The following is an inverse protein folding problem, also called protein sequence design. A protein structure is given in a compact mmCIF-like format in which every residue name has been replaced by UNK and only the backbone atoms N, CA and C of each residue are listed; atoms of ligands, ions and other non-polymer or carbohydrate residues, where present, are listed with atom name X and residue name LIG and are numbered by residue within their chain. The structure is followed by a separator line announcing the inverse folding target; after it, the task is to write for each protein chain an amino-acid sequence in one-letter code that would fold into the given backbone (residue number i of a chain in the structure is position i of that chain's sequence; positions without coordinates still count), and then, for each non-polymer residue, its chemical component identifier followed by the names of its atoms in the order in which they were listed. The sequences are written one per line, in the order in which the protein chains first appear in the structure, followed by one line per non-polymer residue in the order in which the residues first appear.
data_IF_896567306520
#
_entry.id   IF_896567306520
#
_cell.length_a   1.000
_cell.length_b   1.000
_cell.length_c   1.000
_cell.angle_alpha   90.00
_cell.angle_beta   90.00
_cell.angle_gamma   90.00
#
_symmetry.space_group_name_H-M   'P 1'
#
loop_
_entity.id
_entity.type
_entity.pdbx_description
1 polymer ?
#
# COMPACT_ATOMS: atom_id res chain seq x y z
N UNK A 1 -4.78 7.85 15.99
CA UNK A 1 -3.82 7.73 14.31
C UNK A 1 -5.40 7.35 13.37
N UNK A 2 -5.30 7.33 11.69
CA UNK A 2 -6.27 7.07 10.93
C UNK A 2 -5.49 6.06 10.25
N UNK A 3 -6.66 5.40 10.19
CA UNK A 3 -6.20 3.78 9.16
C UNK A 3 -7.22 3.68 8.22
N UNK A 4 -6.53 3.47 6.90
CA UNK A 4 -7.40 3.63 5.72
C UNK A 4 -6.82 2.32 5.01
N UNK A 5 -7.72 1.46 4.15
CA UNK A 5 -7.46 0.22 3.85
C UNK A 5 -8.20 0.43 2.19
N UNK A 6 -7.11 0.06 1.54
CA UNK A 6 -7.74 0.27 -0.08
C UNK A 6 -7.42 -1.30 -0.61
N UNK A 7 -8.20 -1.63 -1.09
CA UNK A 7 -8.63 -3.41 -1.93
C UNK A 7 -8.29 -2.89 -2.85
N UNK A 8 -7.59 -3.63 -4.04
CA UNK A 8 -7.76 -4.09 -5.55
C UNK A 8 -8.77 -4.96 -5.43
N UNK A 9 -9.84 -4.86 -6.44
CA UNK A 9 -10.72 -5.48 -7.04
C UNK A 9 -9.94 -6.86 -7.75
N UNK A 10 -8.94 -6.84 -8.20
CA UNK A 10 -7.90 -7.77 -8.92
C UNK A 10 -7.73 -8.73 -7.92
N UNK A 11 -7.54 -8.41 -6.74
CA UNK A 11 -6.93 -9.29 -5.83
C UNK A 11 -7.90 -10.66 -5.34
N UNK A 12 -7.14 -11.57 -5.56
CA UNK A 12 -7.79 -12.94 -5.35
C UNK A 12 -8.77 -12.94 -4.15
N UNK A 13 -10.11 -13.22 -3.91
CA UNK A 13 -11.06 -13.25 -2.77
C UNK A 13 -10.91 -11.91 -2.49
N UNK A 14 -10.89 -10.99 -2.59
CA UNK A 14 -11.11 -9.48 -1.86
C UNK A 14 -12.36 -9.50 -1.40
N UNK A 15 -13.33 -9.84 -1.14
CA UNK A 15 -14.45 -10.07 -0.34
C UNK A 15 -13.96 -10.41 1.22
N UNK A 16 -13.18 -11.57 0.93
CA UNK A 16 -12.75 -11.88 2.39
C UNK A 16 -12.11 -11.27 2.90
N UNK A 17 -11.27 -10.37 1.91
CA UNK A 17 -10.49 -9.33 2.83
C UNK A 17 -11.40 -8.12 3.45
N UNK A 18 -12.09 -7.78 2.85
CA UNK A 18 -13.37 -6.73 2.92
C UNK A 18 -13.59 -6.92 4.42
N UNK A 19 -14.47 -8.26 4.39
CA UNK A 19 -15.33 -8.32 5.93
C UNK A 19 -14.52 -8.81 6.80
N UNK A 20 -13.23 -9.24 6.54
CA UNK A 20 -12.55 -9.65 7.88
C UNK A 20 -11.33 -8.03 8.37
N UNK A 21 -11.74 -7.06 8.31
CA UNK A 21 -10.75 -6.14 8.89
C UNK A 21 -11.19 -5.49 10.12
N UNK A 22 -9.95 -4.86 10.64
CA UNK A 22 -9.92 -4.45 12.04
C UNK A 22 -10.81 -3.42 12.47
N UNK A 23 -11.71 -3.49 13.24
CA UNK A 23 -12.50 -2.05 13.84
C UNK A 23 -11.83 -0.83 14.03
N UNK A 24 -12.64 0.25 13.19
CA UNK A 24 -12.24 1.83 13.11
C UNK A 24 -11.20 1.64 11.48
N UNK A 25 -10.92 0.86 10.88
CA UNK A 25 -10.36 0.86 9.62
C UNK A 25 -11.21 1.53 8.41
N UNK A 26 -10.99 2.46 7.80
CA UNK A 26 -11.79 3.16 6.80
C UNK A 26 -11.37 2.56 5.37
N UNK A 27 -12.21 1.31 4.72
CA UNK A 27 -12.21 0.79 3.65
C UNK A 27 -12.87 1.49 2.48
N UNK A 28 -11.78 1.08 1.48
CA UNK A 28 -12.46 1.64 0.01
C UNK A 28 -11.62 0.30 -1.11
N UNK A 29 -12.60 0.25 -1.82
CA UNK A 29 -12.28 -0.75 -2.92
C UNK A 29 -11.91 0.02 -4.27
N UNK A 30 -10.84 -0.13 -5.22
CA UNK A 30 -10.33 -0.03 -5.93
C UNK A 30 -10.98 -0.94 -7.43
N UNK A 31 -11.46 -0.62 -7.80
CA UNK A 31 -12.05 -1.17 -9.29
C UNK A 31 -11.01 -1.41 -10.22
N UNK A 32 -11.69 -2.34 -11.34
CA UNK A 32 -10.37 -3.08 -12.21
C UNK A 32 -10.63 -2.03 -13.74
N UNK A 33 -11.44 -0.97 -13.34
CA UNK A 33 -11.36 -0.21 -15.02
C UNK A 33 -11.00 1.68 -14.68
N UNK A 34 -10.78 1.61 -13.12
CA UNK A 34 -10.23 3.01 -12.52
C UNK A 34 -8.63 3.24 -12.54
N UNK A 35 -7.88 4.31 -12.64
CA UNK A 35 -6.57 4.54 -12.37
C UNK A 35 -6.59 5.09 -11.24
N UNK A 36 -6.24 3.56 -9.90
CA UNK A 36 -6.04 3.85 -8.75
C UNK A 36 -5.32 4.09 -8.36
N UNK A 37 -4.59 5.08 -8.93
CA UNK A 37 -3.53 5.91 -8.23
C UNK A 37 -4.11 7.44 -8.09
N UNK A 38 -5.46 7.79 -9.07
CA UNK A 38 -5.67 8.99 -9.19
C UNK A 38 -7.20 8.64 -7.84
N UNK A 39 -7.80 7.53 -7.83
CA UNK A 39 -8.58 7.21 -6.91
C UNK A 39 -8.37 7.14 -5.66
N UNK A 40 -7.03 6.63 -5.38
CA UNK A 40 -6.70 6.72 -3.83
C UNK A 40 -6.38 8.66 -3.54
N UNK A 41 -5.91 9.31 -4.32
CA UNK A 41 -5.78 10.84 -4.08
C UNK A 41 -6.96 11.00 -3.78
N UNK A 42 -7.81 11.39 -4.96
CA UNK A 42 -9.53 11.80 -4.69
C UNK A 42 -10.53 11.29 -3.89
N UNK A 43 -9.75 10.06 -3.76
CA UNK A 43 -10.73 9.66 -2.23
C UNK A 43 -10.17 10.03 -0.59
N UNK A 44 -9.16 9.83 -0.84
CA UNK A 44 -8.13 10.15 0.43
C UNK A 44 -8.31 11.77 0.62
N UNK A 45 -8.40 12.91 -0.53
CA UNK A 45 -8.93 14.32 -0.17
C UNK A 45 -10.28 14.31 0.20
N UNK A 46 -11.02 13.32 -0.41
CA UNK A 46 -12.18 13.63 0.09
C UNK A 46 -12.97 13.31 1.17
N UNK A 47 -12.13 12.12 2.39
CA UNK A 47 -12.17 11.95 3.62
C UNK A 47 -11.30 13.06 4.51
N UNK A 48 -10.33 13.50 4.16
CA UNK A 48 -9.52 14.75 4.85
C UNK A 48 -10.55 15.82 4.76
N UNK A 49 -11.35 16.22 4.02
CA UNK A 49 -12.48 17.39 3.46
C UNK A 49 -13.57 17.22 4.39
N UNK A 50 -14.32 15.87 4.17
CA UNK A 50 -14.99 15.40 4.90
C UNK A 50 -15.06 15.49 6.53
N UNK A 51 -14.08 14.79 7.12
CA UNK A 51 -13.80 14.97 8.42
C UNK A 51 -13.98 16.76 8.57
N UNK A 52 -14.83 17.71 9.00
CA UNK A 52 -14.62 18.62 9.56
C UNK A 52 -13.99 19.37 10.77
N UNK A 53 -13.19 18.72 10.76
CA UNK A 53 -12.77 18.34 12.66
C UNK A 53 -11.45 18.55 13.16
N UNK A 54 -10.99 19.58 14.24
CA UNK A 54 -10.32 19.66 14.47
C UNK A 54 -8.48 20.16 14.27
N UNK A 55 -8.31 21.15 15.29
CA UNK A 55 -6.88 21.85 14.89
C UNK A 55 -5.75 20.74 15.75
N UNK A 56 -6.59 20.10 16.57
CA UNK A 56 -5.88 19.23 17.33
C UNK A 56 -5.42 17.73 16.47
N UNK A 57 -5.67 17.90 15.60
CA UNK A 57 -5.41 16.28 14.47
C UNK A 57 -4.10 16.43 13.78
N UNK A 58 -3.11 16.98 14.80
CA UNK A 58 -1.89 15.84 14.39
C UNK A 58 -1.53 14.51 14.27
N UNK A 59 -2.79 13.50 14.56
CA UNK A 59 -2.66 12.26 14.69
C UNK A 59 -1.98 11.43 13.15
N UNK A 60 -1.27 11.13 13.53
CA UNK A 60 -0.29 10.38 11.91
C UNK A 60 -1.79 9.10 11.09
N UNK A 61 -1.36 9.09 10.06
CA UNK A 61 -2.13 8.40 8.98
C UNK A 61 -1.30 6.77 8.71
N UNK A 62 -1.82 5.85 8.09
CA UNK A 62 -1.71 4.62 7.96
C UNK A 62 -2.27 4.26 6.78
N UNK A 63 -2.15 4.75 5.91
CA UNK A 63 -2.74 4.04 4.39
C UNK A 63 -1.93 2.42 3.91
N UNK A 64 -2.97 1.88 3.87
CA UNK A 64 -2.79 0.43 3.85
C UNK A 64 -3.47 0.10 2.10
N UNK A 65 -2.65 -0.54 1.29
CA UNK A 65 -3.04 -0.96 0.22
C UNK A 65 -2.85 -2.91 0.27
N UNK A 66 -4.17 -3.52 -0.24
CA UNK A 66 -3.96 -4.19 -0.70
C UNK A 66 -4.20 -4.72 -2.11
N UNK A 67 -3.13 -5.14 -2.90
CA UNK A 67 -2.87 -5.39 -4.32
C UNK A 67 -2.19 -6.16 -4.72
N UNK A 68 -2.19 -6.88 -6.22
CA UNK A 68 -1.22 -7.01 -6.80
C UNK A 68 0.24 -6.56 -6.66
N UNK A 69 1.02 -7.34 -6.78
CA UNK A 69 2.60 -6.86 -7.01
C UNK A 69 3.36 -8.14 -7.92
N UNK A 70 4.31 -7.36 -8.80
CA UNK A 70 5.54 -7.96 -8.83
C UNK A 70 7.29 -6.88 -8.76
N UNK A 71 7.86 -7.66 -9.20
CA UNK A 71 9.35 -6.61 -8.61
C UNK A 71 9.32 -5.20 -9.28
N UNK A 72 9.65 -4.67 -8.53
CA UNK A 72 9.30 -3.19 -8.69
C UNK A 72 7.67 -2.61 -9.64
N UNK A 73 6.43 -3.38 -9.59
CA UNK A 73 5.10 -3.13 -9.75
C UNK A 73 4.82 -3.22 -8.85
N UNK A 74 3.18 -2.14 -9.04
CA UNK A 74 2.16 -2.40 -8.33
C UNK A 74 1.02 -2.00 -9.10
N UNK A 75 0.23 -3.13 -9.32
CA UNK A 75 -1.11 -2.96 -9.62
C UNK A 75 -2.43 -2.73 -9.04
N UNK A 76 -2.77 -0.88 -9.10
CA UNK A 76 -3.74 -0.49 -8.79
C UNK A 76 -4.67 0.00 -10.08
N UNK A 77 -5.92 -0.88 -9.71
CA UNK A 77 -6.76 -1.12 -10.78
C UNK A 77 -6.62 -1.13 -12.00
N UNK A 78 -6.77 -0.24 -13.61
CA UNK A 78 -5.82 -0.27 -14.74
C UNK A 78 -4.31 0.19 -14.17
N UNK A 79 -4.09 0.85 -13.38
CA UNK A 79 -2.75 1.85 -13.13
C UNK A 79 -1.65 0.98 -13.17
N UNK A 80 -0.85 0.63 -13.53
CA UNK A 80 0.57 -0.03 -13.03
C UNK A 80 1.64 1.09 -12.88
N UNK A 81 1.77 1.20 -11.32
CA UNK A 81 2.29 2.06 -10.32
C UNK A 81 4.09 1.31 -10.45
N UNK A 82 4.97 2.32 -11.92
CA UNK A 82 6.53 1.70 -11.41
C UNK A 82 7.46 2.93 -11.62
N UNK A 83 8.94 2.90 -11.06
CA UNK A 83 9.74 3.77 -11.86
C UNK A 83 9.40 4.75 -12.47
N UNK A 84 9.01 3.69 -13.85
CA UNK A 84 9.24 4.40 -15.57
C UNK A 84 7.77 5.96 -15.57
N UNK A 85 6.77 5.22 -14.79
CA UNK A 85 5.94 6.59 -14.96
C UNK A 85 5.50 7.38 -13.42
N UNK A 86 6.35 6.98 -12.28
CA UNK A 86 6.72 7.24 -10.82
C UNK A 86 6.55 9.06 -10.84
N UNK A 87 7.37 9.64 -11.62
CA UNK A 87 7.24 11.28 -11.98
C UNK A 87 5.68 11.38 -12.63
N UNK A 88 5.09 10.99 -13.74
CA UNK A 88 3.53 11.37 -13.61
C UNK A 88 2.47 11.67 -12.62
N UNK A 89 2.84 10.55 -11.52
CA UNK A 89 2.27 10.28 -9.80
C UNK A 89 2.64 11.03 -9.20
N UNK A 90 3.77 11.92 -9.31
CA UNK A 90 4.31 12.49 -8.10
C UNK A 90 3.53 13.43 -7.35
N UNK A 91 2.80 13.98 -8.02
CA UNK A 91 2.01 15.26 -7.12
C UNK A 91 0.66 14.77 -6.66
N UNK A 92 0.00 13.25 -7.39
CA UNK A 92 -0.67 12.60 -6.57
C UNK A 92 -0.62 11.67 -5.46
N UNK A 93 0.59 10.80 -5.60
CA UNK A 93 1.13 10.41 -4.89
C UNK A 93 1.63 11.45 -3.32
N UNK A 94 1.82 12.39 -3.37
CA UNK A 94 2.69 13.50 -2.49
C UNK A 94 0.78 13.66 -2.15
N UNK A 95 0.14 13.93 -2.53
CA UNK A 95 -1.23 14.29 -1.77
C UNK A 95 -1.83 13.13 -1.08
N UNK A 96 -1.10 12.05 -1.42
CA UNK A 96 -2.01 10.92 -0.29
C UNK A 96 -1.47 11.18 1.52
N UNK A 97 -0.64 11.90 1.96
CA UNK A 97 -0.50 12.37 3.16
C UNK A 97 -0.75 14.06 3.66
N UNK A 98 -1.08 14.49 1.93
CA UNK A 98 -0.67 16.04 2.38
C UNK A 98 -2.03 17.21 2.65
N UNK A 99 -3.00 16.45 3.34
CA UNK A 99 -4.25 17.36 4.00
C UNK A 99 -3.84 17.78 5.68
N UNK A 100 -2.49 17.36 5.93
CA UNK A 100 -2.15 18.02 7.39
C UNK A 100 -0.92 18.92 6.98
N UNK A 101 -0.76 20.06 7.72
CA UNK A 101 0.63 20.77 7.61
C UNK A 101 1.95 20.03 8.36
N UNK A 102 2.81 20.50 7.46
CA UNK A 102 3.86 20.05 7.94
C UNK A 102 5.01 20.21 9.07
N UNK A 103 4.61 19.08 9.52
CA UNK A 103 5.11 19.02 11.65
C UNK A 103 6.43 18.05 11.27
N UNK A 104 7.23 18.32 11.92
CA UNK A 104 8.54 17.77 11.93
C UNK A 104 8.18 16.54 12.51
N UNK A 105 7.49 15.57 12.92
CA UNK A 105 7.07 14.62 13.98
C UNK A 105 5.96 13.60 13.68
N UNK A 106 5.99 13.58 11.98
CA UNK A 106 4.83 12.99 11.30
C UNK A 106 5.35 11.24 11.15
N UNK A 107 4.36 11.08 11.51
CA UNK A 107 4.28 9.09 11.66
C UNK A 107 3.31 7.88 10.81
N UNK A 108 3.48 8.99 9.78
CA UNK A 108 2.66 8.43 8.74
C UNK A 108 3.22 7.35 8.10
N UNK A 109 2.35 6.30 7.73
CA UNK A 109 3.04 4.74 7.27
C UNK A 109 2.30 4.65 6.15
N UNK A 110 3.14 4.15 5.00
CA UNK A 110 2.45 3.43 3.60
C UNK A 110 2.43 2.42 4.09
N UNK A 111 1.53 0.84 3.73
CA UNK A 111 1.61 -0.55 3.70
C UNK A 111 0.86 -0.63 2.80
N UNK A 112 2.33 -1.36 1.48
CA UNK A 112 1.88 -2.34 0.42
C UNK A 112 2.12 -3.85 0.58
N UNK A 113 0.68 -4.42 1.03
CA UNK A 113 0.20 -5.63 0.92
C UNK A 113 0.18 -6.01 -0.46
N UNK A 114 0.90 -6.48 -0.97
CA UNK A 114 1.25 -6.61 -2.91
C UNK A 114 2.85 -7.77 -2.58
N UNK A 115 2.72 -8.87 -3.19
CA UNK A 115 3.69 -10.11 -3.71
C UNK A 115 4.69 -9.30 -4.47
N UNK A 116 6.17 -9.46 -3.95
CA UNK A 116 7.33 -9.10 -4.44
C UNK A 116 7.86 -7.75 -5.05
N UNK A 117 7.11 -6.74 -4.54
CA UNK A 117 7.23 -5.16 -5.03
C UNK A 117 8.57 -4.79 -4.72
N UNK A 118 8.88 -5.30 -3.66
CA UNK A 118 10.48 -4.83 -3.08
C UNK A 118 11.70 -5.86 -3.71
N UNK A 119 11.18 -7.29 -4.49
CA UNK A 119 12.07 -8.02 -4.71
C UNK A 119 13.51 -7.91 -5.73
N UNK A 120 13.16 -6.90 -6.32
CA UNK A 120 14.40 -5.74 -7.18
C UNK A 120 15.10 -4.97 -6.85
N UNK A 121 16.06 -4.46 -7.40
CA UNK A 121 16.79 -3.45 -7.19
C UNK A 121 16.14 -1.90 -7.77
N UNK A 122 15.21 -1.88 -8.74
CA UNK A 122 14.34 -1.46 -8.96
C UNK A 122 13.07 -1.16 -8.29
N UNK A 123 12.52 -2.44 -7.45
CA UNK A 123 11.80 -2.52 -6.60
C UNK A 123 12.29 -1.92 -5.27
N UNK A 124 13.18 -1.92 -4.76
CA UNK A 124 13.62 -0.87 -3.64
C UNK A 124 14.19 0.15 -3.95
N UNK A 125 14.33 0.86 -5.41
CA UNK A 125 14.30 1.97 -5.80
C UNK A 125 13.01 2.58 -5.83
N UNK A 126 11.98 2.16 -5.56
CA UNK A 126 10.53 2.71 -6.19
C UNK A 126 10.24 3.03 -5.31
N UNK A 127 11.02 2.05 -3.85
CA UNK A 127 10.31 2.07 -2.32
C UNK A 127 11.00 3.00 -1.63
N UNK A 128 12.19 3.49 -1.89
CA UNK A 128 12.93 5.02 -1.56
C UNK A 128 11.99 5.98 -2.74
N UNK A 129 11.69 5.99 -3.63
CA UNK A 129 10.79 7.38 -4.15
C UNK A 129 9.57 7.24 -3.61
N UNK A 130 8.51 6.27 -3.43
CA UNK A 130 7.69 6.48 -2.75
C UNK A 130 7.66 7.11 -1.16
N UNK A 131 8.77 6.64 -0.27
CA UNK A 131 9.40 7.38 0.96
C UNK A 131 9.22 8.69 0.83
N UNK A 132 9.88 8.80 -0.10
CA UNK A 132 10.68 10.61 -0.58
C UNK A 132 9.76 11.34 -0.43
N UNK A 133 9.05 10.89 -1.75
CA UNK A 133 7.43 11.83 -2.00
C UNK A 133 6.29 12.07 -0.98
N UNK A 134 6.14 10.45 -0.38
CA UNK A 134 4.84 10.91 0.58
C UNK A 134 5.76 11.08 2.23
N UNK A 135 6.72 11.35 2.51
CA UNK A 135 7.12 12.00 3.71
C UNK A 135 6.60 10.63 4.73
N UNK A 136 6.46 9.24 4.18
CA UNK A 136 5.80 8.23 4.82
C UNK A 136 6.57 6.84 4.86
N UNK A 137 7.08 6.26 6.16
CA UNK A 137 7.07 5.17 6.95
C UNK A 137 6.65 4.20 5.56
N UNK A 138 7.63 3.76 5.00
CA UNK A 138 6.78 2.58 3.71
C UNK A 138 6.85 0.86 4.05
N UNK A 139 6.52 0.55 4.00
CA UNK A 139 6.43 -0.97 4.52
C UNK A 139 6.21 -2.04 3.20
N UNK A 140 7.32 -2.78 2.55
CA UNK A 140 6.72 -3.23 1.47
C UNK A 140 7.41 -4.71 1.70
N UNK A 141 7.28 -5.96 0.99
CA UNK A 141 7.54 -7.40 0.98
C UNK A 141 8.58 -7.52 -0.38
N UNK A 142 9.50 -8.35 -0.17
CA UNK A 142 10.39 -8.65 -1.26
C UNK A 142 9.77 -10.28 -1.76
N UNK A 143 8.99 -10.57 -0.93
CA UNK A 143 8.62 -12.26 -0.68
C UNK A 143 6.62 -12.22 -0.99
N UNK A 144 6.27 -13.35 -1.35
CA UNK A 144 4.57 -13.42 -1.65
C UNK A 144 4.01 -12.73 -0.35
N UNK A 145 3.02 -12.57 -0.68
CA UNK A 145 1.71 -12.21 0.11
C UNK A 145 0.65 -12.98 0.27
N UNK A 146 0.35 -13.17 1.85
CA UNK A 146 -0.81 -14.16 1.68
C UNK A 146 -0.55 -15.50 2.61
N UNK A 147 -1.34 -16.44 1.59
CA UNK A 147 -1.57 -18.03 2.18
C UNK A 147 -0.55 -18.47 2.78
N UNK A 148 0.18 -19.19 3.97
CA UNK A 148 1.49 -19.68 4.03
C UNK A 148 1.49 -21.10 3.30
N UNK A 149 0.39 -21.60 2.48
CA UNK A 149 0.34 -22.85 1.95
C UNK A 149 0.51 -22.81 0.40
N UNK A 150 0.00 -21.31 0.12
CA UNK A 150 0.88 -21.10 -0.97
C UNK A 150 2.29 -20.36 -1.52
N UNK A 151 3.10 -20.67 -0.09
CA UNK A 151 4.38 -19.72 0.08
C UNK A 151 4.08 -18.81 0.36
N UNK A 152 2.99 -17.72 0.65
CA UNK A 152 3.10 -16.53 1.24
C UNK A 152 3.05 -16.58 2.76
N UNK A 153 3.51 -14.79 3.23
CA UNK A 153 3.21 -14.67 4.69
C UNK A 153 2.62 -13.07 4.42
N UNK A 154 2.13 -12.55 5.91
CA UNK A 154 1.97 -10.97 6.11
C UNK A 154 2.87 -10.31 6.38
N UNK A 155 4.31 -10.61 6.64
CA UNK A 155 5.21 -10.18 6.76
C UNK A 155 5.83 -8.89 5.45
N UNK A 156 6.60 -7.86 6.43
CA UNK A 156 7.16 -7.06 5.40
C UNK A 156 8.54 -7.28 5.91
N UNK A 157 9.47 -7.18 4.84
CA UNK A 157 10.61 -7.61 5.09
C UNK A 157 11.27 -6.31 4.41
N UNK A 158 10.86 -5.11 3.72
CA UNK A 158 11.27 -4.13 3.66
C UNK A 158 10.72 -2.52 4.10
N UNK A 159 11.81 -2.38 4.82
CA UNK A 159 11.00 -1.11 5.76
C UNK A 159 11.87 0.56 5.22
N UNK A 160 11.36 1.22 5.04
CA UNK A 160 11.81 2.57 4.59
C UNK A 160 11.13 3.87 5.26
N UNK A 161 12.25 4.73 6.02
CA UNK A 161 11.42 5.86 7.03
C UNK A 161 12.80 7.58 6.71
N UNK A 162 11.28 8.09 6.21
CA UNK A 162 12.16 8.95 5.57
C UNK A 162 13.05 9.96 6.39
N UNK A 163 13.14 9.93 8.14
CA UNK A 163 13.92 10.68 8.73
C UNK A 163 14.82 9.24 9.26
N UNK A 164 14.94 8.49 8.45
CA UNK A 164 16.67 7.36 9.43
C UNK A 164 17.43 8.02 10.09
N UNK A 165 17.72 9.14 9.68
CA UNK A 165 19.15 9.81 10.14
C UNK A 165 18.27 10.82 11.54
N UNK A 166 17.29 11.23 11.84
CA UNK A 166 17.18 11.64 12.76
C UNK A 166 16.31 11.45 13.93
N UNK A 167 15.95 10.36 13.56
CA UNK A 167 15.38 8.90 14.57
C UNK A 167 15.89 8.94 16.05
N UNK A 168 17.09 8.35 15.66
CA UNK A 168 18.13 8.20 17.01
C UNK A 168 18.02 9.41 17.87
N UNK A 169 18.38 10.70 17.54
CA UNK A 169 18.48 11.90 17.63
C UNK A 169 17.70 12.53 18.30
N UNK A 170 16.49 12.12 18.17
CA UNK A 170 14.76 12.08 18.55
C UNK A 170 14.18 11.13 19.84
N UNK A 171 15.79 10.21 20.27
CA UNK A 171 15.08 9.26 21.42
C UNK A 171 14.13 8.06 20.49
N UNK A 172 13.86 8.27 19.60
CA UNK A 172 12.56 6.93 19.02
C UNK A 172 13.55 5.56 19.01
N UNK A 173 12.58 4.85 19.20
CA UNK A 173 13.16 2.94 18.99
C UNK A 173 12.81 3.41 17.61
N UNK A 174 13.06 2.39 16.82
CA UNK A 174 13.07 2.07 15.83
C UNK A 174 11.20 1.63 15.25
N UNK A 175 10.91 2.55 14.10
CA UNK A 175 9.26 2.79 13.14
C UNK A 175 8.90 1.54 14.44
N UNK A 176 7.77 1.63 14.76
CA UNK A 176 6.93 0.36 15.74
C UNK A 176 6.22 -0.50 14.28
N UNK A 177 6.37 -1.35 15.09
CA UNK A 177 6.19 -2.84 13.97
C UNK A 177 4.56 -2.06 13.19
N UNK A 178 4.17 -2.45 11.41
CA UNK A 178 3.33 -2.29 10.90
C UNK A 178 2.28 -2.97 11.63
N UNK A 179 0.95 -2.18 11.97
CA UNK A 179 -0.71 -2.47 12.66
C UNK A 179 -1.23 -3.20 11.00
N UNK A 180 -1.37 -3.99 11.23
CA UNK A 180 -2.51 -5.42 10.35
C UNK A 180 -3.39 -4.26 9.72
N UNK A 181 -4.07 -3.86 9.02
CA UNK A 181 -5.59 -3.37 8.73
C UNK A 181 -6.63 -4.83 8.60
N UNK A 182 -6.28 -6.19 8.91
CA UNK A 182 -6.89 -7.29 8.68
C UNK A 182 -7.05 -8.11 10.23
N UNK A 183 -7.89 -8.63 10.35
CA UNK A 183 -8.38 -9.41 11.90
C UNK A 183 -7.69 -10.64 11.34
N UNK A 184 -7.14 -11.46 12.85
CA UNK A 184 -6.52 -12.51 13.02
C UNK A 184 -7.23 -13.94 12.32
N UNK A 185 -8.20 -13.35 12.42
CA UNK A 185 -9.51 -14.95 11.23
C UNK A 185 -8.28 -14.94 9.63
N UNK A 186 -9.01 -13.67 9.32
CA UNK A 186 -8.31 -13.77 7.65
C UNK A 186 -6.61 -13.98 7.31
N UNK A 187 -6.01 -13.14 8.33
CA UNK A 187 -4.56 -13.69 8.27
C UNK A 187 -4.60 -15.31 8.03
N UNK A 188 -4.95 -15.71 8.78
CA UNK A 188 -4.52 -17.49 9.04
C UNK A 188 -5.54 -18.12 7.90
N UNK A 189 -6.99 -17.40 7.72
CA UNK A 189 -7.47 -18.95 6.58
C UNK A 189 -7.64 -17.70 5.25
N UNK A 190 -7.34 -17.38 4.48
CA UNK A 190 -7.23 -16.40 3.24
C UNK A 190 -6.65 -17.17 2.51
N UNK A 191 -7.38 -17.81 1.08
CA UNK A 191 -7.21 -18.88 0.11
C UNK A 191 -6.22 -18.36 -0.79
N UNK A 192 -5.68 -17.18 -1.23
CA UNK A 192 -5.09 -16.87 -1.96
C UNK A 192 -3.62 -15.90 -1.58
N UNK A 193 -2.99 -15.66 -2.63
CA UNK A 193 -1.63 -14.95 -2.72
C UNK A 193 -1.86 -13.69 -3.00
N UNK A 194 -1.12 -12.33 -2.75
CA UNK A 194 -1.60 -11.05 -3.02
C UNK A 194 -0.50 -10.66 -4.92
N UNK A 195 -0.20 -12.23 -5.73
CA UNK A 195 1.00 -12.18 -6.70
C UNK A 195 -0.12 -11.61 -7.78
N UNK A 196 0.27 -10.96 -8.61
CA UNK A 196 -0.19 -10.96 -10.45
C UNK A 196 -0.42 -12.12 -11.09
N UNK A 197 -2.09 -12.24 -11.23
CA UNK A 197 -1.80 -13.35 -11.76
C UNK A 197 -0.96 -13.55 -13.39
N UNK A 198 -0.05 -14.58 -13.97
CA UNK A 198 0.35 -14.28 -15.24
C UNK A 198 -0.60 -14.60 -16.24
N UNK A 199 -1.16 -13.72 -16.81
CA UNK A 199 -1.74 -13.90 -17.94
C UNK A 199 -1.47 -15.24 -18.98
N UNK A 200 -2.27 -16.24 -18.77
CA UNK A 200 -1.66 -17.46 -19.65
C UNK A 200 -1.87 -16.86 -20.74
N UNK A 201 -0.85 -16.76 -21.74
CA UNK A 201 -0.52 -16.72 -23.22
C UNK A 201 -1.64 -17.95 -23.61
N UNK A 202 -2.85 -17.77 -24.19
CA UNK A 202 -3.29 -18.42 -25.18
C UNK A 202 -2.86 -18.30 -26.11
N UNK A 203 -2.03 -19.16 -26.19
CA UNK A 203 -1.51 -19.36 -28.08
C UNK A 203 -2.40 -20.30 -28.56
N UNK A 204 -3.51 -19.04 -29.39
CA UNK A 204 -4.36 -19.43 -30.29
C UNK A 204 -3.05 -19.62 -31.67
N UNK A 205 -2.79 -21.25 -31.52
CA UNK A 205 -2.63 -21.44 -32.77
C UNK A 205 -3.65 -22.18 -33.48
N UNK A 206 -4.08 -21.40 -34.31
CA UNK A 206 -5.13 -21.57 -35.33
C UNK A 206 -4.35 -20.58 -36.70
N UNK A 207 -3.71 -22.18 -37.31
CA UNK A 207 -3.49 -21.84 -38.71
C UNK A 207 -4.42 -22.10 -39.86
N UNK A 208 -5.06 -21.39 -41.16
CA UNK A 208 -5.44 -21.24 -42.21
C UNK A 208 -6.47 -22.45 -42.42
#
# INVERSE_FOLDING_TARGET
MTHFLFIDASVDDSRTLQAHVNPGTIVHRISDDVDGVEYITQTLNAEYTRSQYDEDRASDTTLSIAAHGTPGVLHLGNAVLSLANLNRYRDRIQQWFSGKPLSVVRRDRLQLYSCDVAASAAGQELIHHLCRITYATVYASSTKMGNAQRGGNWNFDTLLSWNTRLVPLMGYSQPPAPQSPFDSKVLATYPGILAASTPTRNTFTGTL
#
